data_IF_648784404361
#
_entry.id   IF_648784404361
#
_cell.length_a   1.000
_cell.length_b   1.000
_cell.length_c   1.000
_cell.angle_alpha   90.00
_cell.angle_beta   90.00
_cell.angle_gamma   90.00
#
_symmetry.space_group_name_H-M   'P 1'
#
loop_
_entity.id
_entity.type
_entity.pdbx_description
1 polymer ?
#
# COMPACT_ATOMS: atom_id res chain seq x y z
N UNK A 1 -7.05 3.91 17.39
CA UNK A 1 -6.60 2.56 16.61
C UNK A 1 -5.11 2.41 17.43
N UNK A 2 -4.47 1.22 18.13
CA UNK A 2 -3.08 1.31 18.73
C UNK A 2 -2.50 0.88 17.38
N UNK A 3 -1.08 1.64 16.77
CA UNK A 3 0.02 1.01 15.85
C UNK A 3 -0.20 -0.45 15.87
N UNK A 4 0.67 -0.43 16.76
CA UNK A 4 1.20 -1.94 17.15
C UNK A 4 -0.09 -3.26 16.83
N UNK A 5 -1.20 -2.57 16.68
CA UNK A 5 -2.39 -3.71 16.04
C UNK A 5 -2.56 -3.59 14.51
N UNK A 6 -2.20 -2.48 13.38
CA UNK A 6 -2.05 -2.67 12.59
C UNK A 6 -1.20 -2.96 12.11
N UNK A 7 0.49 -2.78 13.03
CA UNK A 7 1.66 -3.96 12.50
C UNK A 7 1.50 -5.34 12.75
N UNK A 8 0.66 -6.06 13.66
CA UNK A 8 0.09 -7.45 13.76
C UNK A 8 -0.49 -7.68 13.16
N UNK A 9 -1.48 -7.16 12.62
CA UNK A 9 -2.72 -6.90 11.55
C UNK A 9 -1.74 -7.51 10.23
N UNK A 10 -1.24 -6.28 9.37
CA UNK A 10 -0.19 -6.50 8.43
C UNK A 10 0.84 -7.78 8.13
N UNK A 11 1.56 -8.01 9.49
CA UNK A 11 2.25 -9.20 9.86
C UNK A 11 1.40 -10.87 9.49
N UNK A 12 0.13 -10.90 10.13
CA UNK A 12 -1.08 -12.20 10.13
C UNK A 12 -0.98 -12.32 8.26
N UNK A 13 -1.78 -10.96 8.12
CA UNK A 13 -2.21 -11.26 6.66
C UNK A 13 -1.51 -11.35 6.07
N UNK A 14 0.07 -10.79 6.04
CA UNK A 14 1.33 -11.10 4.92
C UNK A 14 1.47 -12.30 5.30
N UNK A 15 1.46 -12.94 6.55
CA UNK A 15 1.96 -14.54 6.72
C UNK A 15 0.61 -15.88 5.88
N UNK A 16 -0.91 -15.26 6.12
CA UNK A 16 -1.50 -16.00 5.58
C UNK A 16 -1.78 -16.29 4.14
N UNK A 17 -1.22 -14.88 3.21
CA UNK A 17 -0.98 -14.91 2.20
C UNK A 17 -0.08 -15.96 1.82
N UNK A 18 0.95 -15.92 2.41
CA UNK A 18 2.07 -16.25 2.20
C UNK A 18 2.19 -17.92 2.31
N UNK A 19 1.52 -18.60 2.89
CA UNK A 19 1.30 -19.93 3.24
C UNK A 19 0.14 -20.25 1.99
N UNK A 20 -0.85 -19.37 2.29
CA UNK A 20 -2.25 -19.72 0.93
C UNK A 20 -1.56 -19.97 0.05
N UNK A 21 -0.60 -18.74 -0.90
CA UNK A 21 0.25 -18.48 -2.02
C UNK A 21 0.75 -20.07 -1.91
N UNK A 22 1.48 -20.16 -0.99
CA UNK A 22 2.42 -21.61 -1.20
C UNK A 22 2.31 -22.55 -1.16
N UNK A 23 0.94 -23.07 -0.48
CA UNK A 23 0.05 -24.39 -0.61
C UNK A 23 -0.37 -24.44 -2.15
N UNK A 24 -1.26 -23.00 -2.45
CA UNK A 24 -1.69 -22.97 -3.48
C UNK A 24 -0.87 -23.43 -5.25
N UNK A 25 0.20 -23.00 -4.38
CA UNK A 25 1.55 -23.16 -5.75
C UNK A 25 1.91 -24.82 -5.94
N UNK A 26 2.31 -25.46 -4.68
CA UNK A 26 2.80 -26.32 -4.42
C UNK A 26 1.72 -28.24 -5.27
N UNK A 27 0.29 -27.67 -4.36
CA UNK A 27 -0.72 -28.83 -4.21
C UNK A 27 -0.65 -28.39 -5.92
N UNK A 28 -1.20 -27.41 -6.49
CA UNK A 28 -2.04 -27.26 -7.62
C UNK A 28 -3.02 -27.77 -7.86
N UNK A 29 -3.96 -28.44 -7.17
CA UNK A 29 -5.30 -28.50 -7.32
C UNK A 29 -6.52 -28.26 -7.44
N UNK A 30 -7.61 -28.03 -7.46
CA UNK A 30 -8.87 -27.37 -7.74
C UNK A 30 -9.01 -26.90 -6.52
N UNK A 31 -9.59 -27.60 -5.32
CA UNK A 31 -9.59 -26.86 -4.05
C UNK A 31 -8.69 -26.46 -3.25
N UNK A 32 -7.56 -26.29 -3.83
CA UNK A 32 -6.31 -25.59 -3.47
C UNK A 32 -6.14 -24.24 -3.99
N UNK A 33 -6.72 -24.16 -5.54
CA UNK A 33 -6.26 -23.11 -6.12
C UNK A 33 -7.89 -22.11 -5.71
N UNK A 34 -8.91 -22.71 -5.67
CA UNK A 34 -10.05 -21.87 -4.80
C UNK A 34 -9.55 -21.21 -3.93
N UNK A 35 -8.98 -22.16 -3.23
CA UNK A 35 -8.67 -21.31 -1.53
C UNK A 35 -7.89 -20.23 -1.94
N UNK A 36 -6.65 -20.21 -2.37
CA UNK A 36 -5.89 -19.19 -2.75
C UNK A 36 -6.59 -17.92 -3.72
N UNK A 37 -7.49 -18.27 -4.22
CA UNK A 37 -8.27 -17.17 -5.26
C UNK A 37 -8.98 -16.50 -3.86
N UNK A 38 -10.32 -17.16 -2.93
CA UNK A 38 -10.46 -16.53 -1.89
C UNK A 38 -10.04 -15.99 -1.00
N UNK A 39 -8.78 -16.67 -0.68
CA UNK A 39 -7.94 -15.55 0.08
C UNK A 39 -7.47 -14.21 -0.29
N UNK A 40 -6.71 -14.14 -1.26
CA UNK A 40 -6.20 -13.57 -1.85
C UNK A 40 -7.45 -12.19 -2.48
N UNK A 41 -8.70 -12.62 -2.92
CA UNK A 41 -10.12 -11.63 -2.71
C UNK A 41 -10.32 -10.80 -1.42
N UNK A 42 -9.78 -11.93 -0.40
CA UNK A 42 -10.89 -11.57 1.06
C UNK A 42 -10.24 -10.22 1.56
N UNK A 43 -8.61 -10.71 1.32
CA UNK A 43 -7.14 -9.53 1.71
C UNK A 43 -7.00 -8.65 0.64
N UNK A 44 -7.33 -8.93 -0.39
CA UNK A 44 -7.74 -7.49 -1.18
C UNK A 44 -8.90 -6.19 -0.82
N UNK A 45 -9.94 -6.83 -0.55
CA UNK A 45 -11.06 -6.35 -0.35
C UNK A 45 -11.17 -5.35 1.12
N UNK A 46 -10.56 -6.13 2.54
CA UNK A 46 -9.76 -5.75 3.59
C UNK A 46 -9.17 -4.94 3.48
N UNK A 47 -7.46 -4.66 2.35
CA UNK A 47 -6.87 -3.85 1.58
C UNK A 47 -7.05 -2.39 1.13
N UNK A 48 -8.93 -2.74 0.58
CA UNK A 48 -9.01 -1.46 -0.24
C UNK A 48 -10.02 -0.54 1.08
N UNK A 49 -10.81 -1.43 1.73
CA UNK A 49 -11.62 -0.71 2.57
C UNK A 49 -10.35 -0.11 3.98
N UNK A 50 -9.19 -0.41 4.38
CA UNK A 50 -8.13 -0.04 5.22
C UNK A 50 -7.34 0.98 4.45
N UNK A 51 -7.35 0.74 2.57
CA UNK A 51 -6.80 2.17 2.07
C UNK A 51 -7.91 3.18 2.15
N UNK A 52 -9.01 2.96 1.58
CA UNK A 52 -10.18 3.89 1.69
C UNK A 52 -10.08 4.72 2.80
N UNK A 53 -10.08 4.51 4.48
CA UNK A 53 -10.06 4.48 5.15
C UNK A 53 -8.90 5.23 5.87
N UNK A 54 -7.92 4.91 5.51
CA UNK A 54 -6.96 5.85 5.67
C UNK A 54 -6.54 6.82 5.03
N UNK A 55 -6.96 6.95 3.61
CA UNK A 55 -7.38 7.99 2.70
C UNK A 55 -7.84 9.55 3.15
N UNK A 56 -9.38 8.89 3.78
CA UNK A 56 -10.30 9.56 4.54
C UNK A 56 -9.93 10.39 5.71
N UNK A 57 -9.07 9.38 6.32
CA UNK A 57 -8.09 10.23 7.98
C UNK A 57 -7.23 11.33 6.97
N UNK A 58 -6.19 10.99 6.25
CA UNK A 58 -5.74 11.67 5.36
C UNK A 58 -5.90 12.96 5.04
N UNK A 59 -6.87 13.02 4.41
CA UNK A 59 -8.20 13.83 3.50
C UNK A 59 -8.39 14.91 4.84
N UNK A 60 -8.66 14.62 5.81
CA UNK A 60 -9.29 15.37 7.13
C UNK A 60 -8.09 16.30 7.70
N UNK A 61 -6.67 15.56 7.74
CA UNK A 61 -5.47 16.07 8.08
C UNK A 61 -4.92 17.21 7.04
N UNK A 62 -5.04 16.70 6.19
CA UNK A 62 -4.44 17.67 4.37
C UNK A 62 -4.52 19.12 4.84
N UNK A 63 -5.62 19.38 5.58
CA UNK A 63 -6.64 20.62 5.29
C UNK A 63 -5.92 21.66 6.03
N UNK A 64 -4.54 20.74 7.26
CA UNK A 64 -3.84 21.57 8.47
C UNK A 64 -2.12 21.18 8.06
N UNK A 65 -1.87 20.08 7.33
CA UNK A 65 -0.93 19.74 6.75
C UNK A 65 -0.48 19.13 5.33
N UNK A 66 0.71 19.29 5.12
CA UNK A 66 0.92 18.97 3.75
C UNK A 66 1.22 17.72 3.75
N UNK A 67 0.37 16.76 3.18
CA UNK A 67 0.77 15.45 3.33
C UNK A 67 1.11 14.83 1.49
N UNK A 68 2.01 14.50 1.65
CA UNK A 68 2.54 13.83 0.19
C UNK A 68 2.31 12.14 -0.16
N UNK A 69 1.50 11.89 -1.05
CA UNK A 69 1.33 10.20 -1.31
C UNK A 69 2.65 9.33 -0.84
N UNK A 70 3.60 9.70 -0.30
CA UNK A 70 5.04 9.22 -0.41
C UNK A 70 5.30 8.82 0.98
N UNK A 71 5.17 9.70 1.81
CA UNK A 71 4.89 9.76 2.92
C UNK A 71 3.77 9.08 3.85
N UNK A 72 2.28 9.20 3.01
CA UNK A 72 1.33 8.01 3.24
C UNK A 72 1.51 6.85 3.41
N UNK A 73 1.51 6.74 1.94
CA UNK A 73 1.71 4.77 1.53
C UNK A 73 3.35 4.28 1.79
N UNK A 74 4.20 5.11 1.42
CA UNK A 74 5.62 4.49 1.42
C UNK A 74 5.87 4.95 2.64
N UNK A 75 5.36 5.52 4.04
CA UNK A 75 6.43 5.75 5.23
C UNK A 75 7.27 6.61 5.16
N UNK A 76 7.43 7.70 3.73
CA UNK A 76 8.82 8.07 3.27
C UNK A 76 8.74 9.08 4.46
N UNK A 77 7.89 9.76 5.25
CA UNK A 77 8.35 10.86 6.03
C UNK A 77 9.21 11.22 7.49
N UNK A 78 9.97 12.29 7.58
CA UNK A 78 11.13 12.03 8.71
C UNK A 78 11.27 11.30 10.24
N UNK A 79 9.55 11.41 10.72
CA UNK A 79 9.36 11.53 11.68
C UNK A 79 8.51 10.02 12.04
N UNK A 80 8.83 9.01 11.62
CA UNK A 80 8.45 7.45 11.27
C UNK A 80 9.64 6.07 12.38
N UNK A 81 9.24 6.23 13.26
CA UNK A 81 10.30 4.49 14.18
C UNK A 81 10.91 3.80 12.89
N UNK A 82 12.21 3.83 12.78
CA UNK A 82 12.96 2.81 12.01
C UNK A 82 12.18 1.09 12.07
N UNK A 83 11.52 0.76 13.54
CA UNK A 83 11.11 -0.48 13.56
C UNK A 83 9.93 -0.79 12.66
N UNK A 84 8.81 0.64 12.60
CA UNK A 84 7.91 0.38 12.49
C UNK A 84 8.02 0.17 10.40
N UNK A 85 9.08 1.50 9.95
CA UNK A 85 9.22 1.11 8.85
C UNK A 85 9.85 -0.14 7.85
N UNK A 86 10.18 -0.88 9.03
CA UNK A 86 11.22 -2.42 8.45
C UNK A 86 10.22 -3.28 8.80
N UNK A 87 8.99 -3.20 9.41
CA UNK A 87 8.19 -4.36 9.69
C UNK A 87 6.86 -3.79 8.45
N UNK A 88 6.74 -2.87 8.35
CA UNK A 88 5.55 -2.47 7.42
C UNK A 88 6.18 -2.73 5.86
N UNK A 89 7.55 -2.04 5.42
CA UNK A 89 8.08 -2.57 4.57
C UNK A 89 8.46 -3.82 3.97
N UNK A 90 8.76 -4.57 4.91
CA UNK A 90 9.12 -6.37 4.86
C UNK A 90 8.01 -6.64 4.39
N UNK A 91 6.78 -6.54 5.09
CA UNK A 91 5.57 -7.42 4.60
C UNK A 91 4.74 -6.61 3.46
N UNK A 92 4.98 -5.57 2.83
CA UNK A 92 4.92 -5.59 1.55
C UNK A 92 5.87 -6.06 0.21
N UNK A 93 7.27 -5.36 0.71
CA UNK A 93 8.06 -6.12 -0.27
C UNK A 93 7.71 -7.93 -0.23
N UNK A 94 7.43 -8.81 0.66
CA UNK A 94 7.39 -10.60 0.96
C UNK A 94 5.95 -10.54 0.45
N UNK A 95 4.81 -9.63 0.05
CA UNK A 95 3.51 -9.73 -0.61
C UNK A 95 3.81 -9.73 -1.88
N UNK A 96 4.84 -8.65 -2.26
CA UNK A 96 5.15 -8.46 -3.74
C UNK A 96 5.41 -9.68 -4.13
N UNK A 97 6.90 -9.89 -3.96
CA UNK A 97 7.52 -11.18 -3.84
C UNK A 97 7.08 -12.40 -4.08
N UNK A 98 5.97 -12.83 -3.12
CA UNK A 98 5.10 -13.65 -3.18
C UNK A 98 4.24 -13.64 -4.25
N UNK A 99 3.56 -12.70 -4.61
CA UNK A 99 2.67 -12.70 -5.59
C UNK A 99 2.99 -12.92 -7.04
N UNK A 100 4.39 -12.08 -7.33
CA UNK A 100 4.79 -11.91 -8.57
C UNK A 100 5.79 -13.47 -8.82
N UNK A 101 5.96 -14.52 -7.14
CA UNK A 101 7.07 -16.03 -7.32
C UNK A 101 5.93 -16.56 -7.92
N UNK A 102 4.65 -16.48 -7.61
CA UNK A 102 3.60 -17.97 -7.62
C UNK A 102 2.83 -17.82 -9.07
N UNK A 103 2.81 -16.47 -9.54
CA UNK A 103 2.27 -15.85 -11.02
C UNK A 103 3.17 -16.57 -12.40
N UNK A 104 4.44 -15.74 -11.39
CA UNK A 104 5.16 -16.30 -12.28
C UNK A 104 5.56 -17.28 -12.62
N UNK A 105 5.68 -18.51 -11.76
CA UNK A 105 6.16 -19.98 -11.80
C UNK A 105 5.22 -20.72 -12.67
N UNK A 106 3.85 -20.42 -12.49
CA UNK A 106 3.13 -21.10 -13.39
C UNK A 106 2.24 -20.51 -14.33
N UNK A 107 3.13 -19.99 -15.60
CA UNK A 107 2.48 -18.98 -16.50
C UNK A 107 1.53 -20.28 -17.30
N UNK A 108 0.67 -19.17 -18.19
CA UNK A 108 -0.58 -20.05 -18.53
C UNK A 108 0.11 -21.14 -19.73
N UNK A 109 -0.87 -22.11 -19.30
CA UNK A 109 -0.35 -23.23 -20.44
C UNK A 109 -0.70 -23.19 -21.46
N UNK A 110 0.04 -23.69 -22.26
CA UNK A 110 -0.20 -23.61 -24.02
C UNK A 110 -1.32 -24.53 -24.24
N UNK A 111 -2.75 -24.00 -24.73
CA UNK A 111 -3.08 -24.82 -25.02
C UNK A 111 -3.00 -26.37 -26.12
N UNK A 112 -3.14 -27.64 -26.23
CA UNK A 112 -2.61 -28.48 -26.71
C UNK A 112 -2.88 -28.52 -27.99
N UNK A 113 -3.37 -27.51 -28.51
CA UNK A 113 -3.51 -27.22 -29.86
C UNK A 113 -2.45 -25.86 -30.58
N UNK A 114 -2.10 -25.15 -29.66
CA UNK A 114 -0.76 -24.00 -29.75
C UNK A 114 -1.44 -22.36 -30.08
N UNK A 115 -3.14 -22.50 -30.49
CA UNK A 115 -3.60 -21.39 -31.50
C UNK A 115 -4.37 -20.62 -30.57
N UNK A 116 -4.61 -21.08 -29.09
CA UNK A 116 -5.41 -20.54 -27.97
C UNK A 116 -5.00 -20.13 -26.38
N UNK A 117 -4.70 -19.11 -26.26
CA UNK A 117 -4.24 -18.93 -24.85
C UNK A 117 -5.41 -19.26 -23.67
N UNK A 118 -5.62 -20.18 -22.96
CA UNK A 118 -6.40 -20.15 -22.18
C UNK A 118 -6.19 -19.07 -20.91
N UNK A 119 -7.42 -18.21 -20.52
CA UNK A 119 -7.17 -16.92 -19.95
C UNK A 119 -6.73 -17.37 -18.63
N UNK A 120 -5.41 -16.58 -18.18
CA UNK A 120 -4.70 -16.17 -16.73
C UNK A 120 -4.74 -17.36 -15.66
N UNK A 121 -3.91 -17.56 -15.36
CA UNK A 121 -3.22 -18.51 -14.09
C UNK A 121 -3.91 -18.20 -12.75
N UNK A 122 -5.12 -18.47 -12.46
CA UNK A 122 -5.69 -18.34 -11.32
C UNK A 122 -4.88 -17.97 -10.15
N UNK A 123 -3.62 -18.26 -10.20
CA UNK A 123 -2.64 -17.69 -9.08
C UNK A 123 -2.03 -16.19 -8.96
N UNK A 124 -2.53 -15.95 -10.26
CA UNK A 124 -2.17 -14.16 -11.15
C UNK A 124 -3.13 -13.43 -9.94
N UNK A 125 -4.51 -13.83 -9.32
CA UNK A 125 -4.92 -13.04 -8.41
C UNK A 125 -4.39 -12.87 -6.95
N UNK A 126 -3.26 -13.28 -6.95
CA UNK A 126 -2.40 -12.94 -5.59
C UNK A 126 -2.02 -11.58 -5.76
N UNK A 127 -1.34 -11.39 -7.17
CA UNK A 127 -0.92 -9.72 -7.66
C UNK A 127 -2.10 -8.59 -7.16
N UNK A 128 -3.01 -8.87 -6.53
CA UNK A 128 -3.96 -7.65 -5.61
C UNK A 128 -3.67 -7.68 -4.20
N UNK A 129 -2.63 -8.56 -3.82
CA UNK A 129 -3.05 -8.76 -2.17
C UNK A 129 -1.72 -7.48 -1.56
N UNK A 130 -0.91 -7.34 -2.14
CA UNK A 130 -0.05 -6.11 -2.42
C UNK A 130 -0.73 -4.90 -2.11
N UNK A 131 -2.34 -4.56 -1.95
CA UNK A 131 -2.75 -2.96 -1.85
C UNK A 131 -3.23 -3.30 -0.15
N UNK A 132 -3.40 -4.99 0.42
CA UNK A 132 -3.47 -4.67 1.96
C UNK A 132 -2.42 -4.19 2.38
N UNK A 133 -0.73 -4.14 2.23
CA UNK A 133 0.48 -3.47 2.80
C UNK A 133 0.14 -2.26 2.58
N UNK A 134 0.09 -1.60 1.02
CA UNK A 134 -0.41 -0.24 0.91
C UNK A 134 -1.23 0.16 1.89
N UNK A 135 -2.59 -0.68 1.90
CA UNK A 135 -3.93 0.35 2.62
C UNK A 135 -3.45 0.66 4.01
N UNK A 136 -2.61 -0.41 4.69
CA UNK A 136 -2.57 -1.00 6.35
C UNK A 136 -0.96 -0.01 6.65
N UNK A 137 -0.31 0.42 5.28
CA UNK A 137 0.72 1.75 5.86
C UNK A 137 0.08 2.96 5.39
N UNK A 138 -1.04 2.84 4.67
CA UNK A 138 -1.41 4.47 4.64
C UNK A 138 -2.34 4.90 6.20
N UNK A 139 -2.88 3.59 6.60
CA UNK A 139 -3.77 4.01 7.60
C UNK A 139 -2.98 4.14 8.61
N UNK A 140 -1.25 3.54 9.10
CA UNK A 140 -0.77 3.48 10.14
C UNK A 140 -0.18 5.31 9.77
N UNK A 141 0.15 5.82 8.91
CA UNK A 141 0.54 6.94 8.51
C UNK A 141 -0.33 8.28 9.01
N UNK A 142 -1.63 7.91 8.25
CA UNK A 142 -2.75 8.71 8.72
C UNK A 142 -3.17 8.81 9.89
N UNK A 143 -2.75 7.87 10.82
CA UNK A 143 -3.00 7.57 12.75
C UNK A 143 -1.85 7.96 13.16
N UNK A 144 -0.95 8.28 12.63
CA UNK A 144 0.00 7.88 13.49
C UNK A 144 1.29 8.82 13.35
N UNK A 145 1.57 9.10 11.86
CA UNK A 145 2.51 9.91 11.49
C UNK A 145 2.31 11.44 11.83
N UNK A 146 3.28 11.93 11.57
CA UNK A 146 3.30 13.53 11.77
C UNK A 146 3.93 13.98 10.46
N UNK A 147 3.37 14.69 9.77
CA UNK A 147 3.68 15.45 8.45
C UNK A 147 3.69 17.15 8.77
N UNK A 148 4.62 17.45 7.61
CA UNK A 148 4.98 18.92 7.70
C UNK A 148 3.63 19.88 7.83
N UNK A 149 3.47 20.91 8.85
CA UNK A 149 2.19 22.78 8.58
C UNK A 149 2.25 22.50 7.13
N UNK A 150 0.78 22.48 6.65
CA UNK A 150 0.38 23.30 5.34
C UNK A 150 1.05 24.68 5.52
N UNK A 151 1.94 24.77 4.30
CA UNK A 151 2.35 26.25 3.79
C UNK A 151 1.07 26.60 3.40
N UNK A 152 0.75 28.05 4.05
CA UNK A 152 -0.38 28.91 3.31
C UNK A 152 0.53 29.88 2.20
N UNK A 153 -0.63 30.41 1.36
CA UNK A 153 0.12 30.57 0.05
C UNK A 153 0.71 32.26 0.76
N UNK A 154 0.18 32.78 1.57
CA UNK A 154 0.82 34.07 2.06
C UNK A 154 2.23 34.38 3.12
N UNK A 155 2.96 33.28 3.37
CA UNK A 155 3.52 33.41 3.97
C UNK A 155 5.46 33.47 3.24
N UNK A 156 5.59 33.90 2.09
CA UNK A 156 6.72 34.39 1.81
C UNK A 156 6.59 35.34 0.32
N UNK A 157 6.27 36.61 1.50
CA UNK A 157 6.31 37.99 -0.26
C UNK A 157 6.37 39.02 1.52
N UNK A 158 7.52 38.61 2.47
CA UNK A 158 7.98 39.57 3.54
C UNK A 158 9.05 40.58 2.97
N UNK A 159 9.37 41.42 2.17
CA UNK A 159 10.63 41.92 2.00
C UNK A 159 11.05 42.11 0.80
N UNK A 160 10.36 42.79 -0.55
CA UNK A 160 11.02 43.51 -1.41
C UNK A 160 10.39 44.93 -0.89
N UNK A 161 11.35 45.82 -0.78
CA UNK A 161 11.28 46.98 -0.35
C UNK A 161 11.41 47.60 -2.04
N UNK A 162 10.47 47.71 -2.61
CA UNK A 162 10.36 48.59 -3.72
C UNK A 162 11.08 49.85 -3.37
N UNK A 163 11.98 50.46 -4.14
CA UNK A 163 12.66 51.72 -3.93
C UNK A 163 11.53 52.81 -4.42
N UNK A 164 10.62 52.56 -4.64
CA UNK A 164 9.78 53.56 -5.20
C UNK A 164 8.66 54.60 -5.14
N UNK A 165 8.76 54.84 -3.41
CA UNK A 165 7.50 55.70 -2.71
C UNK A 165 8.38 57.14 -2.59
N UNK A 166 8.59 58.13 -3.13
CA UNK A 166 8.92 59.13 -2.93
C UNK A 166 7.70 60.01 -3.60
N UNK A 167 6.83 60.26 -2.83
CA UNK A 167 5.76 61.22 -3.23
C UNK A 167 6.57 62.82 -3.60
N UNK A 168 6.22 62.88 -5.00
CA UNK A 168 6.82 64.18 -5.38
C UNK A 168 5.15 64.92 -5.74
N UNK A 169 4.56 65.63 -4.17
CA UNK A 169 3.54 66.47 -4.34
C UNK A 169 3.46 67.32 -3.26
#
# INVERSE_FOLDING_TARGET
MNGLRIIRFNILGTLIFSVSALWAAIVFDGLAKSQGVVVALVLFAIGTGVFLWGYWTAVQRSRQEEISVAELYFLMGPVIPRSVKIAMHSCLATQVLVALATALSRPNSPSSDGLSSNPGSTLAFGVLVPVLGLGLNGLWAASHGKFAPRRLKNGTEGAVCHPDTDPIG
#
